data_IF_878904702047
#
_entry.id   IF_878904702047
#
_cell.length_a   1.000
_cell.length_b   1.000
_cell.length_c   1.000
_cell.angle_alpha   90.00
_cell.angle_beta   90.00
_cell.angle_gamma   90.00
#
_symmetry.space_group_name_H-M   'P 1'
#
loop_
_entity.id
_entity.type
_entity.pdbx_description
1 polymer ?
#
# COMPACT_ATOMS: atom_id res chain seq x y z
N UNK A 1 10.50 13.74 -19.23
CA UNK A 1 9.70 14.51 -19.08
C UNK A 1 8.27 14.51 -18.62
N UNK A 2 7.69 14.99 -17.48
CA UNK A 2 6.92 14.72 -16.72
C UNK A 2 5.76 15.54 -17.36
N UNK A 3 4.52 14.50 -17.57
CA UNK A 3 3.38 14.37 -18.49
C UNK A 3 2.70 15.52 -17.61
N UNK A 4 2.15 16.42 -18.10
CA UNK A 4 0.86 17.34 -17.97
C UNK A 4 0.09 16.81 -17.01
N UNK A 5 -0.41 16.69 -15.79
CA UNK A 5 -1.23 16.28 -14.65
C UNK A 5 -2.85 17.28 -15.52
N UNK A 6 -3.44 16.25 -15.79
CA UNK A 6 -4.74 16.86 -16.02
C UNK A 6 -5.52 17.27 -14.48
N UNK A 7 -5.37 18.38 -14.20
CA UNK A 7 -6.10 18.66 -12.92
C UNK A 7 -7.56 18.69 -12.87
N UNK A 8 -8.55 18.11 -12.55
CA UNK A 8 -9.60 17.97 -12.43
C UNK A 8 -9.67 18.44 -10.90
N UNK A 9 -10.81 20.03 -10.61
CA UNK A 9 -10.42 20.55 -9.70
C UNK A 9 -12.46 21.15 -9.45
N UNK A 10 -13.16 20.89 -8.25
CA UNK A 10 -14.03 21.27 -8.09
C UNK A 10 -14.55 21.58 -6.45
N UNK A 11 -15.47 22.76 -6.19
CA UNK A 11 -15.63 22.45 -4.82
C UNK A 11 -16.41 21.87 -3.76
N UNK A 12 -15.78 21.22 -3.28
CA UNK A 12 -17.11 20.45 -2.42
C UNK A 12 -17.21 20.61 -1.09
N UNK A 13 -18.68 20.73 -0.41
CA UNK A 13 -19.03 20.89 0.90
C UNK A 13 -18.31 19.74 1.84
N UNK A 14 -17.88 19.85 3.05
CA UNK A 14 -17.69 18.75 3.86
C UNK A 14 -19.09 18.78 4.49
N UNK A 15 -19.76 17.53 4.53
CA UNK A 15 -20.85 17.46 5.78
C UNK A 15 -20.51 17.25 6.80
N UNK A 16 -21.79 17.11 7.93
CA UNK A 16 -21.62 17.71 9.16
C UNK A 16 -20.55 16.40 10.00
N UNK A 17 -20.36 14.96 9.35
CA UNK A 17 -19.40 13.99 10.14
C UNK A 17 -18.30 13.62 9.27
N UNK A 18 -17.85 14.65 8.48
CA UNK A 18 -16.60 14.67 7.75
C UNK A 18 -16.92 13.67 6.15
N UNK A 19 -18.15 13.53 5.80
CA UNK A 19 -18.36 13.11 4.91
C UNK A 19 -17.89 14.20 3.37
N UNK A 20 -17.34 13.48 2.39
CA UNK A 20 -16.84 14.25 1.16
C UNK A 20 -17.70 13.88 -0.29
N UNK A 21 -18.48 14.43 -0.60
CA UNK A 21 -19.16 13.89 -2.00
C UNK A 21 -18.51 13.94 -3.20
N UNK A 22 -17.66 12.83 -3.95
CA UNK A 22 -16.38 13.04 -5.09
C UNK A 22 -17.82 12.95 -5.88
N UNK A 23 -17.79 13.73 -6.87
CA UNK A 23 -17.91 14.45 -8.06
C UNK A 23 -18.14 13.13 -9.12
N UNK A 24 -19.12 13.05 -9.91
CA UNK A 24 -19.15 11.98 -10.53
C UNK A 24 -17.92 12.05 -12.18
N UNK A 25 -17.44 12.88 -12.27
CA UNK A 25 -16.44 12.77 -13.24
C UNK A 25 -14.97 12.69 -12.62
N UNK A 26 -14.99 13.02 -11.60
CA UNK A 26 -13.83 12.79 -10.82
C UNK A 26 -13.54 11.14 -10.31
N UNK A 27 -14.92 10.63 -9.95
CA UNK A 27 -14.72 9.48 -9.09
C UNK A 27 -14.75 8.48 -10.81
N UNK A 28 -14.97 8.80 -11.46
CA UNK A 28 -14.57 8.45 -13.02
C UNK A 28 -12.82 8.34 -13.59
N UNK A 29 -12.07 9.71 -13.08
CA UNK A 29 -11.09 9.46 -13.09
C UNK A 29 -9.70 9.16 -12.65
N UNK A 30 -10.50 8.65 -10.83
CA UNK A 30 -10.03 8.20 -10.45
C UNK A 30 -9.82 6.47 -10.40
N UNK A 31 -10.80 6.00 -11.40
CA UNK A 31 -11.18 4.65 -11.72
C UNK A 31 -11.91 4.13 -10.54
N UNK A 32 -12.36 4.78 -9.93
CA UNK A 32 -12.99 3.80 -8.57
C UNK A 32 -14.88 3.31 -8.65
N UNK A 33 -15.07 2.47 -8.10
CA UNK A 33 -16.60 1.20 -8.07
C UNK A 33 -16.82 2.04 -7.05
N UNK A 34 -18.48 1.60 -6.85
CA UNK A 34 -18.75 1.90 -5.64
C UNK A 34 -18.38 0.49 -4.81
N UNK A 35 -18.21 1.30 -2.99
CA UNK A 35 -17.60 -0.19 -2.75
C UNK A 35 -16.08 -0.41 -2.86
N UNK A 36 -15.65 0.20 -3.86
CA UNK A 36 -13.96 -0.03 -3.70
C UNK A 36 -13.06 0.71 -2.44
N UNK A 37 -12.53 0.36 -2.16
CA UNK A 37 -11.68 0.97 -1.22
C UNK A 37 -10.41 2.34 -1.74
N UNK A 38 -10.45 2.96 -1.07
CA UNK A 38 -9.14 3.85 -1.70
C UNK A 38 -8.63 4.63 -0.20
N UNK A 39 -7.18 4.76 -0.62
CA UNK A 39 -6.38 5.32 0.49
C UNK A 39 -6.16 6.82 0.09
N UNK A 40 -6.81 7.49 1.78
CA UNK A 40 -6.61 8.71 2.18
C UNK A 40 -5.21 8.72 2.91
N UNK A 41 -4.33 9.95 2.14
CA UNK A 41 -3.47 10.41 2.72
C UNK A 41 -3.20 11.80 3.03
N UNK A 42 -3.51 12.39 4.31
CA UNK A 42 -2.78 13.82 4.22
C UNK A 42 -1.27 14.26 4.32
N UNK A 43 -1.07 14.83 3.53
CA UNK A 43 0.52 15.35 3.29
C UNK A 43 0.49 17.45 3.09
N UNK A 44 1.02 17.95 4.34
CA UNK A 44 1.12 19.04 4.17
C UNK A 44 -0.29 19.99 4.16
N UNK A 45 -1.03 19.42 4.57
CA UNK A 45 -2.87 20.07 4.75
C UNK A 45 -3.46 19.52 3.20
N UNK A 46 -2.94 18.88 2.50
CA UNK A 46 -3.67 18.35 1.14
C UNK A 46 -3.96 16.62 1.59
N UNK A 47 -5.53 16.68 1.56
CA UNK A 47 -6.07 14.86 1.16
C UNK A 47 -5.67 14.62 0.07
N UNK A 48 -4.84 13.60 -0.24
CA UNK A 48 -4.73 12.85 -1.21
C UNK A 48 -5.64 11.39 -1.31
N UNK A 49 -6.41 11.41 -1.82
CA UNK A 49 -6.79 10.16 -2.55
C UNK A 49 -6.23 9.57 -3.57
N UNK A 50 -5.97 8.15 -3.41
CA UNK A 50 -5.58 7.05 -4.32
C UNK A 50 -7.28 5.40 -4.29
N UNK A 51 -6.76 5.37 -5.51
CA UNK A 51 -7.63 4.14 -5.98
C UNK A 51 -6.59 3.12 -5.14
N UNK A 52 -6.96 2.16 -5.26
CA UNK A 52 -6.19 0.45 -4.33
C UNK A 52 -4.99 0.12 -5.17
N UNK A 53 -5.51 0.58 -6.56
CA UNK A 53 -4.69 -0.42 -7.75
C UNK A 53 -3.31 0.84 -8.01
N UNK A 54 -3.64 2.00 -8.19
CA UNK A 54 -2.84 2.99 -7.84
C UNK A 54 -2.08 3.36 -6.51
N UNK A 55 -2.61 2.80 -5.23
CA UNK A 55 -1.75 2.82 -3.85
C UNK A 55 -0.87 1.82 -3.83
N UNK A 56 -1.33 0.74 -4.76
CA UNK A 56 -0.32 -0.52 -5.04
C UNK A 56 0.69 -0.22 -5.76
N UNK A 57 0.76 0.25 -7.02
CA UNK A 57 1.37 0.55 -7.98
C UNK A 57 2.14 1.51 -7.73
N UNK A 58 1.88 2.55 -6.69
CA UNK A 58 2.55 3.50 -5.80
C UNK A 58 3.91 3.06 -4.77
N UNK A 59 2.83 2.08 -4.30
CA UNK A 59 3.68 1.01 -3.32
C UNK A 59 4.79 0.43 -3.13
N UNK A 60 4.55 -0.48 -4.33
CA UNK A 60 5.28 -1.20 -5.75
C UNK A 60 6.84 -0.15 -6.19
N UNK A 61 6.29 0.88 -6.43
CA UNK A 61 7.19 1.94 -7.59
C UNK A 61 8.57 2.71 -6.23
N UNK A 62 7.78 2.63 -4.98
CA UNK A 62 8.87 2.95 -3.87
C UNK A 62 9.78 2.01 -3.51
N UNK A 63 9.47 0.71 -3.44
CA UNK A 63 9.96 -0.82 -3.20
C UNK A 63 10.82 -0.86 -3.90
N UNK A 64 10.51 -0.99 -5.57
CA UNK A 64 11.06 -1.49 -6.64
C UNK A 64 12.49 -1.21 -6.78
N UNK A 65 13.16 0.02 -6.45
CA UNK A 65 14.45 0.02 -5.98
C UNK A 65 15.79 -0.99 -5.50
N UNK A 66 15.02 -1.60 -4.25
CA UNK A 66 15.19 -2.66 -3.41
C UNK A 66 15.02 -3.87 -3.79
N UNK A 67 14.05 -4.22 -4.92
CA UNK A 67 13.69 -5.51 -5.45
C UNK A 67 15.19 -6.29 -5.78
N UNK A 68 16.00 -7.73 -5.75
CA UNK A 68 16.65 -7.66 -6.31
C UNK A 68 15.89 -8.76 -7.55
N UNK A 69 16.00 -9.14 -8.44
CA UNK A 69 15.63 -9.27 -9.22
C UNK A 69 15.72 -11.23 -9.41
N UNK A 70 14.60 -11.66 -9.50
CA UNK A 70 14.47 -13.02 -9.58
C UNK A 70 14.77 -13.74 -7.35
N UNK A 71 15.00 -13.05 -6.69
CA UNK A 71 14.89 -12.89 -5.55
C UNK A 71 14.35 -12.96 -4.25
N UNK A 72 13.26 -13.60 -3.89
CA UNK A 72 11.82 -13.87 -3.25
C UNK A 72 12.28 -13.58 -1.65
N UNK A 73 12.31 -12.43 -1.21
CA UNK A 73 12.37 -12.03 -0.21
C UNK A 73 11.44 -12.70 1.24
N UNK A 74 10.53 -13.12 0.49
CA UNK A 74 9.47 -13.93 1.30
C UNK A 74 9.64 -15.49 1.27
N UNK A 75 10.67 -15.92 0.56
CA UNK A 75 11.35 -16.89 1.04
C UNK A 75 12.47 -17.32 1.49
N UNK A 76 13.26 -16.47 1.55
CA UNK A 76 14.25 -16.10 2.76
C UNK A 76 13.80 -15.89 3.99
N UNK A 77 12.96 -14.92 4.24
CA UNK A 77 11.75 -14.98 5.70
C UNK A 77 11.25 -15.98 6.20
N UNK A 78 10.75 -16.71 5.40
CA UNK A 78 9.77 -18.39 5.36
C UNK A 78 11.25 -19.44 5.85
N UNK A 79 12.27 -19.25 5.11
CA UNK A 79 13.72 -20.22 5.54
C UNK A 79 14.40 -20.04 7.06
N UNK A 80 14.57 -18.45 7.19
CA UNK A 80 14.94 -18.23 8.35
C UNK A 80 14.23 -18.07 9.23
N UNK A 81 12.70 -18.14 9.02
CA UNK A 81 12.07 -18.67 10.32
C UNK A 81 12.06 -20.19 10.54
N UNK A 82 11.92 -21.03 9.82
CA UNK A 82 12.45 -22.39 9.81
C UNK A 82 13.59 -22.66 10.84
N UNK A 83 14.94 -22.65 9.68
CA UNK A 83 16.13 -22.41 10.80
C UNK A 83 15.93 -22.01 12.35
N UNK A 84 15.34 -20.57 12.67
CA UNK A 84 15.13 -20.55 14.03
C UNK A 84 14.56 -21.60 14.69
N UNK A 85 13.08 -22.08 14.21
CA UNK A 85 12.39 -23.65 14.86
C UNK A 85 13.26 -24.44 14.84
N UNK A 86 14.22 -24.95 13.99
CA UNK A 86 14.98 -25.72 14.39
C UNK A 86 15.93 -26.06 15.22
N UNK A 87 17.08 -24.26 15.46
CA UNK A 87 17.60 -24.43 16.75
C UNK A 87 17.00 -24.32 17.80
N UNK A 88 16.00 -23.98 17.89
CA UNK A 88 14.99 -23.92 19.15
C UNK A 88 14.59 -25.63 19.37
N UNK A 89 14.51 -26.11 18.66
CA UNK A 89 14.32 -28.05 19.38
C UNK A 89 15.73 -28.96 19.17
N UNK A 90 16.85 -28.42 18.93
CA UNK A 90 17.85 -29.03 18.95
C UNK A 90 18.34 -28.21 20.23
N UNK A 91 18.40 -26.91 20.75
CA UNK A 91 18.41 -26.54 22.67
C UNK A 91 17.69 -27.40 23.34
N UNK A 92 16.97 -27.56 22.98
CA UNK A 92 15.65 -28.45 23.90
C UNK A 92 16.17 -29.84 24.40
N UNK A 93 16.59 -30.52 23.26
CA UNK A 93 17.05 -32.03 23.15
C UNK A 93 18.63 -32.16 23.98
N UNK A 94 19.52 -30.69 24.68
CA UNK A 94 20.31 -31.40 25.32
C UNK A 94 20.37 -30.95 26.78
N UNK A 95 19.22 -30.55 26.86
CA UNK A 95 19.10 -29.84 28.57
C UNK A 95 18.22 -30.85 29.03
N UNK A 96 18.07 -31.95 28.69
CA UNK A 96 17.43 -33.02 29.23
C UNK A 96 18.20 -34.51 29.49
N UNK A 97 19.14 -34.31 29.53
CA UNK A 97 20.30 -35.76 29.33
C UNK A 97 21.38 -35.64 31.29
#
# INVERSE_FOLDING_TARGET
>A
MAKEREVLSDWVTVGSQGELTIPPEMLSALGVAPADLVNLTVVDGVLEIRSADSAWLGAQRILAPGILPGVSIVDELIADRRREVQLESDVKGDAAE
#
